data_IF_526656246283
#
_entry.id   IF_526656246283
#
_cell.length_a   1.000
_cell.length_b   1.000
_cell.length_c   1.000
_cell.angle_alpha   90.00
_cell.angle_beta   90.00
_cell.angle_gamma   90.00
#
_symmetry.space_group_name_H-M   'P 1'
#
loop_
_entity.id
_entity.type
_entity.pdbx_description
1 polymer ?
#
# COMPACT_ATOMS: atom_id res chain seq x y z
N UNK A 1 1.61 -13.89 22.91
CA UNK A 1 1.63 -12.80 21.78
C UNK A 1 0.51 -12.21 21.94
N UNK A 2 0.10 -11.74 23.02
CA UNK A 2 -1.36 -10.85 23.09
C UNK A 2 -0.95 -9.80 23.38
N UNK A 3 -1.24 -8.28 22.88
CA UNK A 3 -0.94 -6.93 23.03
C UNK A 3 -0.20 -6.18 21.91
N UNK A 4 -0.93 -6.06 21.11
CA UNK A 4 -0.73 -4.84 20.13
C UNK A 4 -1.88 -4.09 19.60
N UNK A 5 -3.14 -4.66 20.06
CA UNK A 5 -4.54 -4.56 19.74
C UNK A 5 -5.16 -3.05 20.58
N UNK A 6 -4.77 -2.51 20.97
CA UNK A 6 -5.29 -1.58 21.83
C UNK A 6 -4.23 0.24 21.56
N UNK A 7 -4.71 0.91 20.65
CA UNK A 7 -4.72 2.40 20.44
C UNK A 7 -5.64 2.87 19.44
N UNK A 8 -7.19 2.04 19.02
CA UNK A 8 -7.82 3.19 18.05
C UNK A 8 -8.18 3.71 19.83
N UNK A 9 -8.82 5.31 19.28
CA UNK A 9 -9.66 6.09 19.87
C UNK A 9 -9.39 7.62 19.71
N UNK A 10 -10.36 8.05 19.23
CA UNK A 10 -10.80 9.29 19.42
C UNK A 10 -9.26 10.78 18.28
N UNK A 11 -9.55 11.27 17.59
CA UNK A 11 -10.42 11.79 17.03
C UNK A 11 -11.23 12.16 15.79
N UNK A 12 -12.09 11.89 15.40
CA UNK A 12 -13.53 12.25 14.61
C UNK A 12 -14.92 11.98 15.06
N UNK A 13 -15.02 12.58 15.89
CA UNK A 13 -16.22 13.03 16.50
C UNK A 13 -16.73 14.55 16.53
N UNK A 14 -17.14 14.93 16.14
CA UNK A 14 -17.37 16.76 15.72
C UNK A 14 -16.67 16.98 14.79
N UNK A 15 -17.00 16.87 13.46
CA UNK A 15 -17.21 18.11 12.46
C UNK A 15 -18.10 18.14 11.74
N UNK A 16 -19.25 18.04 11.28
CA UNK A 16 -20.37 18.35 10.68
C UNK A 16 -19.51 19.33 9.81
N UNK A 17 -18.86 19.53 8.94
CA UNK A 17 -18.39 20.63 8.33
C UNK A 17 -18.15 19.79 6.78
N UNK A 18 -18.92 20.31 5.50
CA UNK A 18 -18.45 20.06 4.54
C UNK A 18 -16.97 19.96 3.82
N UNK A 19 -16.12 19.32 4.64
CA UNK A 19 -15.39 18.50 4.41
C UNK A 19 -15.54 17.45 2.49
N UNK A 20 -15.07 18.00 1.59
CA UNK A 20 -15.61 17.05 0.31
C UNK A 20 -14.78 15.62 1.34
N UNK A 21 -15.53 14.96 0.67
CA UNK A 21 -14.58 13.34 0.75
C UNK A 21 -13.97 13.15 0.16
N UNK A 22 -12.02 13.05 0.02
CA UNK A 22 -11.35 12.84 -0.82
C UNK A 22 -11.67 11.88 -1.42
N UNK A 23 -11.43 12.34 -2.87
CA UNK A 23 -11.10 11.23 -4.07
C UNK A 23 -10.43 9.72 -3.84
N UNK A 24 -10.47 9.03 -4.24
CA UNK A 24 -9.81 7.65 -4.29
C UNK A 24 -8.01 7.95 -4.91
N UNK A 25 -7.70 9.11 -5.53
CA UNK A 25 -6.91 9.37 -6.29
C UNK A 25 -6.08 10.28 -5.13
N UNK A 26 -6.84 11.52 -4.32
CA UNK A 26 -6.24 12.61 -3.40
C UNK A 26 -5.59 11.34 -2.24
N UNK A 27 -6.46 10.54 -1.50
CA UNK A 27 -6.28 9.42 -0.47
C UNK A 27 -4.79 8.45 -1.08
N UNK A 28 -4.98 7.78 -2.53
CA UNK A 28 -3.94 7.08 -2.69
C UNK A 28 -2.52 8.14 -2.97
N UNK A 29 -2.66 9.20 -3.15
CA UNK A 29 -1.18 10.28 -3.51
C UNK A 29 -0.90 10.53 -1.50
N UNK A 30 -1.84 10.82 -1.41
CA UNK A 30 -1.52 11.02 0.43
C UNK A 30 -1.06 10.24 1.24
N UNK A 31 -1.24 8.87 1.10
CA UNK A 31 -0.91 7.43 1.85
C UNK A 31 0.61 6.63 0.93
N UNK A 32 0.68 7.32 -0.39
CA UNK A 32 1.30 6.20 -1.25
C UNK A 32 2.79 6.29 -0.89
N UNK A 33 3.72 7.72 -0.09
CA UNK A 33 4.81 7.32 0.65
C UNK A 33 4.86 6.73 1.51
N UNK A 34 3.81 6.61 2.34
CA UNK A 34 4.14 5.92 3.69
C UNK A 34 3.64 4.53 3.50
N UNK A 35 2.69 4.29 2.59
CA UNK A 35 2.68 2.87 2.01
C UNK A 35 3.94 2.14 1.29
N UNK A 36 4.72 3.00 0.53
CA UNK A 36 5.74 2.36 -0.13
C UNK A 36 6.83 2.27 0.89
N UNK A 37 6.97 3.24 2.09
CA UNK A 37 7.93 2.97 2.91
C UNK A 37 7.45 1.23 3.98
N UNK A 38 6.48 1.34 4.32
CA UNK A 38 6.10 0.21 5.05
C UNK A 38 6.40 -1.09 4.13
N UNK A 39 5.87 -1.25 3.04
CA UNK A 39 6.30 -2.48 1.94
C UNK A 39 7.83 -2.48 1.85
N UNK A 40 8.37 -1.83 1.65
CA UNK A 40 10.16 -1.83 2.01
C UNK A 40 10.44 -2.66 2.98
N UNK A 41 9.79 -2.27 4.27
CA UNK A 41 10.14 -2.99 5.32
C UNK A 41 9.89 -4.19 5.42
N UNK A 42 8.88 -4.83 4.90
CA UNK A 42 8.53 -6.47 4.34
C UNK A 42 9.60 -7.06 3.35
N UNK A 43 10.24 -6.30 2.88
CA UNK A 43 11.23 -7.17 1.87
C UNK A 43 12.39 -7.23 2.27
N UNK A 44 12.84 -8.37 3.19
CA UNK A 44 14.26 -7.97 4.15
C UNK A 44 14.97 -8.60 2.76
N UNK A 45 16.72 -8.29 2.92
CA UNK A 45 17.22 -9.12 1.65
C UNK A 45 17.59 -8.51 0.16
N UNK A 46 15.98 -7.35 0.36
CA UNK A 46 16.45 -6.87 -1.12
C UNK A 46 17.21 -5.23 -0.99
N UNK A 47 17.61 -4.92 -1.85
CA UNK A 47 18.30 -3.32 -1.93
C UNK A 47 17.35 -2.27 -1.65
N UNK A 48 17.47 -1.34 -0.73
CA UNK A 48 16.38 -0.72 -0.52
C UNK A 48 15.31 0.40 -1.56
N UNK A 49 16.17 0.64 -2.73
CA UNK A 49 15.95 1.24 -3.70
C UNK A 49 15.10 0.20 -5.24
N UNK A 50 15.84 -0.87 -4.83
CA UNK A 50 15.12 -1.79 -5.40
C UNK A 50 13.54 -2.77 -5.27
N UNK A 51 13.51 -2.11 -3.66
CA UNK A 51 12.49 -2.63 -3.13
C UNK A 51 11.61 -1.44 -3.23
N UNK A 52 12.19 -0.08 -3.09
CA UNK A 52 10.82 1.03 -3.14
C UNK A 52 10.53 0.81 -5.20
N UNK A 53 11.17 0.71 -5.80
CA UNK A 53 10.94 0.70 -6.94
C UNK A 53 9.51 -0.74 -7.01
N UNK A 54 10.15 -1.76 -6.85
CA UNK A 54 8.79 -3.32 -6.81
C UNK A 54 7.61 -2.80 -5.91
N UNK A 55 7.90 -2.15 -4.84
CA UNK A 55 6.73 -1.55 -3.98
C UNK A 55 5.79 -0.79 -4.70
N UNK A 56 6.07 0.51 -5.47
CA UNK A 56 5.62 1.56 -6.15
C UNK A 56 5.07 0.43 -7.43
N UNK A 57 5.40 0.15 -8.20
CA UNK A 57 5.08 -1.52 -9.16
C UNK A 57 3.97 -1.89 -8.38
N UNK A 58 3.70 -2.54 -7.91
CA UNK A 58 2.64 -3.11 -7.04
C UNK A 58 1.44 -2.25 -6.77
N UNK A 59 1.88 -1.42 -5.79
CA UNK A 59 0.74 0.07 -5.55
C UNK A 59 -0.01 0.64 -6.64
N UNK A 60 0.86 0.97 -7.58
CA UNK A 60 0.62 1.54 -9.06
C UNK A 60 -0.85 0.36 -9.95
N UNK A 61 -0.04 -0.82 -10.21
CA UNK A 61 -0.92 -1.71 -10.23
C UNK A 61 -2.11 -1.80 -9.44
N UNK A 62 -2.43 -2.20 -8.17
CA UNK A 62 -3.23 -2.66 -7.59
C UNK A 62 -4.29 -1.28 -7.83
N UNK A 63 -4.11 0.29 -7.85
CA UNK A 63 -4.77 1.43 -8.01
C UNK A 63 -5.40 1.37 -9.71
N UNK A 64 -4.81 0.89 -10.32
CA UNK A 64 -5.05 0.87 -11.81
C UNK A 64 -6.37 -0.12 -12.08
N UNK A 65 -6.34 -1.21 -11.16
CA UNK A 65 -7.14 -2.34 -11.34
C UNK A 65 -8.60 -2.00 -10.52
N UNK A 66 -8.23 -1.39 -9.40
CA UNK A 66 -9.64 -0.84 -8.94
C UNK A 66 -8.61 0.07 -7.91
N UNK A 67 -9.33 1.24 -8.32
CA UNK A 67 -8.94 2.37 -7.07
C UNK A 67 -9.42 2.31 -5.75
N UNK A 68 -10.70 1.92 -5.85
CA UNK A 68 -11.13 1.85 -4.63
C UNK A 68 -10.39 1.03 -3.45
N UNK A 69 -9.25 0.28 -3.74
CA UNK A 69 -9.14 -0.61 -2.88
C UNK A 69 -8.72 0.48 -1.69
N UNK A 70 -8.25 1.77 -1.95
CA UNK A 70 -7.70 2.43 -0.94
C UNK A 70 -8.16 2.92 0.39
N UNK A 71 -9.86 2.71 0.24
CA UNK A 71 -10.59 2.49 1.50
C UNK A 71 -10.77 1.57 2.16
N UNK A 72 -9.94 0.01 1.86
CA UNK A 72 -10.18 -1.19 2.57
C UNK A 72 -9.26 -1.23 3.67
N UNK A 73 -10.06 -2.15 4.53
CA UNK A 73 -9.21 -2.01 6.43
C UNK A 73 -8.10 -2.88 5.80
N UNK A 74 -7.22 -3.25 6.96
CA UNK A 74 -6.13 -3.87 6.77
C UNK A 74 -5.92 -5.76 6.46
N UNK A 75 -6.85 -6.33 6.94
CA UNK A 75 -7.51 -7.27 6.79
C UNK A 75 -8.12 -7.73 5.31
N UNK A 76 -8.99 -6.45 4.54
CA UNK A 76 -9.54 -6.61 3.46
C UNK A 76 -8.20 -6.58 2.38
N UNK A 77 -7.23 -5.84 2.77
CA UNK A 77 -5.95 -5.42 2.32
C UNK A 77 -5.06 -6.38 1.84
N UNK A 78 -5.19 -7.31 2.11
CA UNK A 78 -3.83 -8.43 2.62
C UNK A 78 -4.76 -9.59 1.82
N UNK A 79 -5.95 -9.45 1.75
CA UNK A 79 -6.53 -10.91 1.09
C UNK A 79 -7.17 -10.34 -0.50
N UNK A 80 -6.92 -8.58 -1.11
CA UNK A 80 -7.11 -8.23 -1.91
C UNK A 80 -5.55 -8.07 -2.60
N UNK A 81 -4.66 -7.85 -2.25
CA UNK A 81 -3.13 -8.35 -2.63
C UNK A 81 -2.96 -9.75 -2.68
N UNK A 82 -3.55 -10.75 -2.31
CA UNK A 82 -3.24 -12.21 -2.25
C UNK A 82 -4.01 -12.44 -3.20
N UNK A 83 -5.64 -12.11 -4.05
CA UNK A 83 -6.48 -12.18 -5.00
C UNK A 83 -5.70 -11.74 -6.28
N UNK A 84 -4.88 -10.96 -6.21
CA UNK A 84 -3.91 -9.97 -6.98
C UNK A 84 -2.49 -10.52 -7.36
N UNK A 85 -2.21 -10.99 -6.65
CA UNK A 85 -0.78 -11.94 -6.92
C UNK A 85 -0.49 -12.12 -8.28
N UNK A 86 -1.18 -12.74 -9.07
CA UNK A 86 -0.50 -13.06 -10.19
C UNK A 86 -0.55 -11.33 -11.21
N UNK A 87 -1.44 -10.28 -10.96
CA UNK A 87 -1.32 -9.60 -11.28
C UNK A 87 -0.12 -8.26 -11.04
N UNK A 88 0.43 -8.48 -10.28
CA UNK A 88 1.47 -7.67 -9.52
C UNK A 88 2.58 -8.51 -9.59
N UNK A 89 3.04 -10.00 -9.61
CA UNK A 89 4.23 -10.51 -9.99
C UNK A 89 4.85 -10.02 -10.95
N UNK A 90 4.44 -9.61 -12.26
CA UNK A 90 4.70 -8.84 -12.98
C UNK A 90 5.94 -7.71 -12.54
N UNK A 91 6.13 -7.24 -11.58
CA UNK A 91 6.60 -6.42 -10.86
C UNK A 91 8.25 -7.14 -10.41
N UNK A 92 7.82 -8.76 -9.75
CA UNK A 92 9.19 -9.35 -9.27
C UNK A 92 9.99 -9.21 -10.22
N UNK A 93 9.82 -8.98 -12.00
CA UNK A 93 11.32 -8.11 -13.09
C UNK A 93 12.17 -7.50 -12.37
N UNK A 94 11.35 -7.03 -11.77
CA UNK A 94 12.15 -5.50 -11.12
C UNK A 94 13.46 -5.94 -9.82
N UNK A 95 13.20 -7.02 -9.32
CA UNK A 95 14.45 -7.97 -8.60
C UNK A 95 15.27 -8.28 -9.15
N UNK A 96 15.09 -8.64 -10.91
CA UNK A 96 16.39 -8.74 -11.14
C UNK A 96 17.52 -8.14 -11.92
N UNK A 97 16.59 -6.69 -11.89
CA UNK A 97 17.25 -6.05 -13.29
C UNK A 97 18.34 -5.28 -12.68
N UNK A 98 18.78 -5.38 -11.39
CA UNK A 98 20.19 -4.98 -10.98
C UNK A 98 21.79 -5.95 -10.44
N UNK A 99 21.33 -6.60 -11.19
CA UNK A 99 22.32 -8.10 -11.07
C UNK A 99 23.06 -8.24 -12.07
N UNK A 100 22.88 -7.08 -12.97
CA UNK A 100 23.61 -7.04 -14.42
C UNK A 100 24.70 -5.90 -14.62
N UNK A 101 24.93 -4.75 -13.40
CA UNK A 101 25.31 -3.70 -13.85
C UNK A 101 26.88 -4.29 -12.55
#
# INVERSE_FOLDING_TARGET
MKNIISILIVSLAIYSCHSKKKTCKELFDEYYDINIKRCITTMNGVDSLTAAEVCACMFDKLYKLDSTFVYLKPKDMEEYVNKNATYISACDSLLNKKTND
#
